data_IF_643311620144
#
_entry.id   IF_643311620144
#
_cell.length_a   1.000
_cell.length_b   1.000
_cell.length_c   1.000
_cell.angle_alpha   90.00
_cell.angle_beta   90.00
_cell.angle_gamma   90.00
#
_symmetry.space_group_name_H-M   'P 1'
#
loop_
_entity.id
_entity.type
_entity.pdbx_description
1 polymer ?
#
# COMPACT_ATOMS: atom_id res chain seq x y z
N UNK A 1 -9.27 7.74 11.53
CA UNK A 1 -8.25 6.72 11.47
C UNK A 1 -8.56 5.36 11.50
N UNK A 2 -8.09 4.14 10.79
CA UNK A 2 -8.70 3.03 10.49
C UNK A 2 -9.34 2.34 12.18
N UNK A 3 -10.05 1.62 12.38
CA UNK A 3 -9.73 0.72 13.88
C UNK A 3 -9.88 -0.68 13.13
N UNK A 4 -9.12 -1.53 13.91
CA UNK A 4 -9.04 -3.09 13.43
C UNK A 4 -8.78 -3.24 12.21
N UNK A 5 -9.74 -3.67 11.26
CA UNK A 5 -10.30 -3.88 10.16
C UNK A 5 -11.43 -3.11 9.17
N UNK A 6 -11.69 -1.78 9.95
CA UNK A 6 -12.21 -0.74 9.06
C UNK A 6 -11.27 -0.08 8.37
N UNK A 7 -11.61 0.23 7.14
CA UNK A 7 -11.03 1.47 6.68
C UNK A 7 -11.56 2.36 7.05
N UNK A 8 -10.75 3.79 6.62
CA UNK A 8 -11.18 5.10 6.55
C UNK A 8 -12.05 5.62 5.38
N UNK A 9 -11.63 5.38 4.72
CA UNK A 9 -12.09 5.11 2.94
C UNK A 9 -12.59 4.51 2.19
N UNK A 10 -13.27 4.07 1.22
CA UNK A 10 -12.72 2.99 0.06
C UNK A 10 -12.93 4.25 -1.70
N UNK A 11 -12.62 3.62 -2.38
CA UNK A 11 -12.57 4.10 -3.51
C UNK A 11 -12.54 2.58 -4.38
N UNK A 12 -12.82 2.86 -5.31
CA UNK A 12 -13.19 1.76 -6.44
C UNK A 12 -11.77 1.32 -7.20
N UNK A 13 -11.15 2.10 -7.11
CA UNK A 13 -9.65 2.19 -7.90
C UNK A 13 -8.90 2.76 -7.76
N UNK A 14 -7.16 2.95 -8.06
CA UNK A 14 -6.21 3.77 -7.49
C UNK A 14 -6.60 5.23 -8.40
N UNK A 15 -7.19 5.24 -9.32
CA UNK A 15 -8.06 6.39 -10.28
C UNK A 15 -8.74 7.45 -9.04
N UNK A 16 -9.56 6.75 -8.72
CA UNK A 16 -10.61 8.03 -7.74
C UNK A 16 -9.49 8.25 -7.07
N UNK A 17 -8.55 7.95 -5.98
CA UNK A 17 -8.13 8.81 -5.24
C UNK A 17 -6.64 9.68 -5.86
N UNK A 18 -7.35 10.77 -6.44
CA UNK A 18 -6.91 12.18 -7.14
C UNK A 18 -5.83 12.57 -5.78
N UNK A 19 -5.14 13.42 -6.60
CA UNK A 19 -4.50 14.60 -5.85
C UNK A 19 -5.44 15.72 -5.18
N UNK A 20 -6.67 15.83 -5.60
CA UNK A 20 -7.34 16.95 -4.89
C UNK A 20 -8.28 16.30 -3.49
N UNK A 21 -8.69 14.93 -3.75
CA UNK A 21 -9.50 14.21 -3.00
C UNK A 21 -8.59 13.63 -1.92
N UNK A 22 -6.73 13.53 -1.84
CA UNK A 22 -5.97 13.44 -0.82
C UNK A 22 -5.82 14.93 0.34
N UNK A 23 -5.76 16.14 -0.68
CA UNK A 23 -5.74 17.28 -0.18
C UNK A 23 -6.55 17.97 0.66
N UNK A 24 -8.03 17.61 0.21
CA UNK A 24 -9.22 17.47 0.75
C UNK A 24 -9.33 16.95 2.41
N UNK A 25 -8.80 15.81 2.50
CA UNK A 25 -8.54 15.00 3.50
C UNK A 25 -7.09 15.59 4.24
N UNK A 26 -6.48 16.48 3.84
CA UNK A 26 -5.42 16.84 4.72
C UNK A 26 -4.25 16.38 4.56
N UNK A 27 -4.56 14.82 3.63
CA UNK A 27 -3.08 14.21 3.15
C UNK A 27 -2.10 15.12 2.28
N UNK A 28 -0.32 14.94 2.57
CA UNK A 28 0.27 15.27 1.73
C UNK A 28 1.49 14.47 1.45
N UNK A 29 1.42 13.24 1.73
CA UNK A 29 2.08 12.12 1.53
C UNK A 29 1.28 10.39 1.35
N UNK A 30 1.90 9.80 0.52
CA UNK A 30 1.08 8.62 0.20
C UNK A 30 2.33 7.08 0.27
N UNK A 31 1.55 6.46 1.28
CA UNK A 31 2.39 4.71 1.12
C UNK A 31 1.34 4.02 -0.09
N UNK A 32 1.28 3.63 -0.93
CA UNK A 32 0.70 2.38 -1.35
C UNK A 32 1.56 1.25 -1.92
N UNK A 33 0.46 0.40 -1.89
CA UNK A 33 0.83 -1.05 -1.92
C UNK A 33 0.82 -1.15 -3.58
N UNK A 34 1.76 -2.92 -3.69
CA UNK A 34 2.17 -2.50 -4.76
C UNK A 34 1.12 -3.62 -5.60
N UNK A 35 0.89 -4.85 -5.48
CA UNK A 35 0.14 -5.62 -6.07
C UNK A 35 -1.57 -6.00 -6.00
N UNK A 36 -1.89 -5.98 -7.29
CA UNK A 36 -3.07 -5.32 -7.21
C UNK A 36 -3.89 -3.97 -6.39
N UNK A 37 -3.13 -3.22 -6.50
CA UNK A 37 -3.00 -1.64 -6.02
C UNK A 37 -2.72 -1.20 -7.95
N UNK A 38 -1.36 -0.66 -7.68
CA UNK A 38 -0.32 0.03 -8.68
C UNK A 38 -0.43 -1.16 -9.78
N UNK A 39 -0.35 -2.51 -10.09
CA UNK A 39 0.19 -3.18 -10.57
C UNK A 39 -0.76 -4.48 -10.89
N UNK A 40 -0.57 -5.61 -11.94
CA UNK A 40 -1.32 -7.08 -11.83
C UNK A 40 -0.43 -7.39 -10.35
N UNK A 41 -0.58 -8.72 -10.02
CA UNK A 41 0.02 -9.34 -9.19
C UNK A 41 1.39 -9.92 -9.92
N UNK A 42 2.41 -9.96 -9.23
CA UNK A 42 3.96 -10.50 -10.25
C UNK A 42 4.66 -9.46 -11.59
N UNK A 43 3.56 -8.46 -11.64
CA UNK A 43 4.00 -7.82 -13.15
C UNK A 43 5.31 -6.77 -12.47
N UNK A 44 5.60 -6.48 -13.40
CA UNK A 44 7.10 -5.58 -13.26
C UNK A 44 6.87 -4.46 -14.03
N UNK A 45 5.62 -3.94 -14.44
CA UNK A 45 5.24 -2.81 -15.10
C UNK A 45 4.04 -2.14 -14.31
N UNK A 46 3.19 -1.22 -14.23
CA UNK A 46 2.30 -0.69 -13.71
C UNK A 46 1.15 -0.35 -14.97
N UNK A 47 0.21 -0.85 -13.84
CA UNK A 47 -1.32 -0.67 -15.16
C UNK A 47 -1.34 0.70 -15.67
N UNK A 48 -2.19 0.84 -16.77
CA UNK A 48 -2.38 2.21 -17.60
C UNK A 48 -2.49 2.95 -16.04
N UNK A 49 -3.71 2.67 -15.20
CA UNK A 49 -4.29 3.64 -13.78
C UNK A 49 -3.25 3.74 -13.01
N UNK A 50 -2.75 2.87 -12.36
CA UNK A 50 -1.69 3.06 -11.64
C UNK A 50 -0.31 4.10 -12.21
N UNK A 51 0.26 3.84 -13.11
CA UNK A 51 1.24 4.62 -13.95
C UNK A 51 0.48 5.84 -14.27
N UNK A 52 -0.79 6.32 -14.64
CA UNK A 52 -1.30 7.60 -14.68
C UNK A 52 -1.48 8.55 -13.56
N UNK A 53 -2.03 7.52 -11.95
CA UNK A 53 -2.08 7.81 -10.58
C UNK A 53 -0.78 8.53 -10.76
N UNK A 54 0.72 7.09 -10.52
CA UNK A 54 2.09 7.87 -10.07
C UNK A 54 2.43 9.30 -10.52
N UNK A 55 1.89 9.68 -11.90
CA UNK A 55 2.25 10.23 -12.98
C UNK A 55 1.26 12.09 -11.98
N UNK A 56 0.00 11.70 -12.22
CA UNK A 56 -1.00 12.81 -10.89
C UNK A 56 -0.01 12.74 -9.56
N UNK A 57 0.21 12.34 -9.41
CA UNK A 57 0.92 12.58 -7.69
C UNK A 57 2.04 13.07 -7.78
N UNK A 58 2.98 12.54 -8.60
CA UNK A 58 4.38 13.44 -9.30
C UNK A 58 4.23 15.17 -9.39
N UNK A 59 3.30 15.28 -10.24
CA UNK A 59 2.96 16.86 -11.15
C UNK A 59 2.06 17.21 -9.74
N UNK A 60 1.14 17.04 -8.57
CA UNK A 60 0.67 17.30 -7.78
C UNK A 60 1.90 17.46 -6.62
N UNK A 61 3.01 17.12 -6.85
CA UNK A 61 4.26 17.16 -5.47
C UNK A 61 4.03 16.54 -4.43
N UNK A 62 3.05 15.68 -4.75
CA UNK A 62 2.43 14.30 -3.65
C UNK A 62 3.35 13.02 -3.13
N UNK A 63 4.72 13.11 -2.63
CA UNK A 63 5.06 12.06 -2.49
C UNK A 63 4.99 10.93 -2.38
N UNK A 64 4.96 9.66 -2.89
CA UNK A 64 4.48 8.41 -3.31
C UNK A 64 5.93 7.03 -2.44
N UNK A 65 5.85 6.04 -1.49
CA UNK A 65 6.43 5.44 -1.27
C UNK A 65 5.72 4.14 -1.24
N UNK A 66 6.26 3.44 -2.03
CA UNK A 66 5.99 1.84 -2.24
C UNK A 66 6.01 1.00 -1.10
N UNK A 67 5.48 0.17 -0.74
CA UNK A 67 5.36 -0.98 0.55
C UNK A 67 4.82 -2.21 0.06
N UNK A 68 5.76 -2.82 0.30
CA UNK A 68 5.17 -4.59 -0.45
C UNK A 68 5.71 -5.91 0.16
N UNK A 69 5.51 -6.83 0.60
CA UNK A 69 5.94 -7.68 1.28
C UNK A 69 6.80 -8.70 0.22
N UNK A 70 6.69 -8.71 -1.00
CA UNK A 70 7.83 -9.25 -1.91
C UNK A 70 9.32 -8.32 -1.64
N UNK A 71 9.88 -9.55 -2.55
CA UNK A 71 11.87 -9.49 -2.53
C UNK A 71 11.82 -8.09 -2.93
N UNK A 72 12.96 -7.60 -2.71
CA UNK A 72 14.20 -6.55 -2.87
C UNK A 72 14.14 -6.25 -4.57
N UNK A 73 14.49 -7.58 -5.27
CA UNK A 73 14.53 -7.62 -6.74
C UNK A 73 13.14 -6.97 -7.06
N UNK A 74 12.30 -7.87 -6.44
CA UNK A 74 11.02 -7.38 -7.28
C UNK A 74 10.26 -6.21 -7.19
N UNK A 75 10.66 -5.89 -6.02
CA UNK A 75 9.72 -4.50 -5.50
C UNK A 75 10.86 -3.07 -6.51
N UNK A 76 12.12 -3.40 -6.60
CA UNK A 76 13.12 -2.14 -7.28
C UNK A 76 12.57 -2.90 -8.94
N UNK A 77 12.73 -3.73 -9.45
CA UNK A 77 12.50 -3.77 -10.97
C UNK A 77 11.17 -2.89 -11.30
N UNK A 78 10.30 -2.78 -10.01
CA UNK A 78 8.93 -1.98 -10.45
C UNK A 78 9.51 -0.35 -10.17
N UNK A 79 10.09 -0.12 -9.06
CA UNK A 79 10.27 0.88 -8.31
C UNK A 79 10.92 2.06 -9.40
N UNK A 80 12.21 1.30 -9.63
CA UNK A 80 13.63 1.91 -10.05
C UNK A 80 13.08 2.70 -11.44
N UNK A 81 12.47 2.26 -12.45
CA UNK A 81 12.27 2.67 -13.78
C UNK A 81 11.03 4.00 -13.80
N UNK A 82 10.36 4.00 -12.73
CA UNK A 82 9.91 5.11 -12.06
C UNK A 82 9.67 6.23 -11.25
N UNK A 83 11.41 6.01 -10.87
CA UNK A 83 11.80 6.83 -9.91
C UNK A 83 10.98 7.39 -8.70
N UNK A 84 10.27 6.40 -8.03
CA UNK A 84 9.47 5.65 -7.25
C UNK A 84 9.90 5.18 -5.43
N UNK A 85 10.11 5.80 -4.72
CA UNK A 85 10.72 5.14 -3.41
C UNK A 85 9.95 3.91 -3.10
N UNK A 86 10.61 2.92 -2.25
CA UNK A 86 10.06 1.78 -1.76
C UNK A 86 11.11 0.96 -0.66
N UNK A 87 9.53 0.48 0.08
CA UNK A 87 10.12 -0.48 1.04
C UNK A 87 9.64 -2.12 0.83
N UNK A 88 11.01 -2.97 0.65
CA UNK A 88 10.87 -4.73 0.34
C UNK A 88 10.52 -5.25 1.47
N UNK A 89 10.36 -5.98 1.41
CA UNK A 89 9.94 -7.06 2.66
C UNK A 89 9.25 -6.51 4.43
N UNK A 90 8.14 -5.54 3.71
CA UNK A 90 7.47 -4.63 5.14
C UNK A 90 7.20 -5.09 6.00
N UNK A 91 6.34 -6.54 6.01
CA UNK A 91 6.34 -7.33 7.01
C UNK A 91 5.17 -7.09 7.10
N UNK A 92 4.35 -6.16 6.28
CA UNK A 92 2.70 -5.91 6.83
C UNK A 92 2.05 -7.56 7.37
N UNK A 93 1.07 -7.12 7.78
CA UNK A 93 0.23 -6.37 8.91
C UNK A 93 1.36 -5.57 10.11
N UNK A 94 2.11 -6.46 10.68
CA UNK A 94 2.68 -6.07 11.83
C UNK A 94 4.21 -5.78 11.95
N UNK A 95 4.85 -5.59 10.56
CA UNK A 95 6.40 -5.16 10.34
C UNK A 95 6.59 -4.32 10.71
N UNK A 96 8.00 -3.34 10.48
CA UNK A 96 8.67 -2.20 10.26
C UNK A 96 8.59 -1.46 8.88
N UNK A 97 7.56 -1.74 7.88
CA UNK A 97 7.75 -1.36 6.72
C UNK A 97 6.77 -0.50 6.30
N UNK A 98 5.99 0.17 7.39
CA UNK A 98 5.18 0.88 7.11
C UNK A 98 6.05 2.58 7.68
N UNK A 99 6.37 1.88 9.36
CA UNK A 99 7.36 3.05 9.68
C UNK A 99 8.50 3.64 8.67
N UNK A 100 9.29 2.84 7.90
CA UNK A 100 10.21 2.69 7.34
C UNK A 100 9.74 4.21 5.86
N UNK A 101 8.61 3.29 5.58
CA UNK A 101 7.91 4.29 4.56
C UNK A 101 7.46 5.87 4.97
N UNK A 102 7.11 6.01 6.26
CA UNK A 102 6.91 7.22 7.46
C UNK A 102 8.13 7.75 7.00
N UNK A 103 9.52 7.37 7.53
CA UNK A 103 10.77 7.70 7.78
C UNK A 103 11.01 8.33 5.79
N UNK A 104 11.22 7.58 4.98
CA UNK A 104 11.25 8.21 3.79
C UNK A 104 11.04 8.96 3.23
N UNK A 105 9.16 9.45 3.41
CA UNK A 105 8.18 10.58 3.07
C UNK A 105 8.24 11.69 3.85
N UNK A 106 9.24 11.54 5.39
CA UNK A 106 9.17 12.54 5.52
C UNK A 106 8.37 13.78 6.10
N UNK A 107 7.30 13.45 6.20
CA UNK A 107 6.00 14.29 6.27
C UNK A 107 5.15 13.93 7.62
N UNK A 108 4.42 14.42 8.29
CA UNK A 108 4.02 14.19 9.53
C UNK A 108 3.04 12.77 9.05
N UNK A 109 3.15 12.18 10.47
CA UNK A 109 2.51 10.77 10.15
C UNK A 109 0.55 10.94 9.94
N UNK A 110 0.23 11.78 10.58
CA UNK A 110 -1.61 12.35 10.14
C UNK A 110 -1.59 13.23 8.96
N UNK A 111 -0.70 13.21 8.08
CA UNK A 111 -0.92 13.80 6.97
C UNK A 111 -0.52 12.63 5.72
N UNK A 112 -0.79 11.13 6.16
CA UNK A 112 -0.35 10.63 5.40
C UNK A 112 -1.61 9.30 5.11
N UNK A 113 -1.45 9.05 4.26
CA UNK A 113 -2.39 7.96 4.06
C UNK A 113 -2.15 6.32 3.24
N UNK A 114 -2.11 5.48 4.00
CA UNK A 114 -2.05 4.09 3.52
C UNK A 114 -2.98 3.79 2.31
N UNK A 115 -2.36 3.31 0.63
CA UNK A 115 -3.96 2.70 0.01
C UNK A 115 -3.22 1.56 -0.54
N UNK A 116 -3.88 0.53 -0.19
CA UNK A 116 -4.07 -1.07 -0.64
C UNK A 116 -5.48 -1.27 -0.88
N UNK A 117 -5.40 -2.49 -1.35
CA UNK A 117 -7.00 -3.37 -1.77
C UNK A 117 -6.83 -4.57 -0.44
N UNK A 118 -5.89 -4.85 0.25
CA UNK A 118 -6.16 -6.23 1.06
C UNK A 118 -6.33 -5.64 2.75
N UNK A 119 -8.00 -5.88 3.00
CA UNK A 119 -8.22 -5.85 5.07
C UNK A 119 -7.26 -6.08 5.84
N UNK A 120 -6.58 -7.33 5.51
CA UNK A 120 -5.85 -7.91 6.75
C UNK A 120 -4.16 -7.28 6.37
N UNK A 121 -3.84 -6.85 5.30
CA UNK A 121 -2.73 -6.58 5.31
C UNK A 121 -2.40 -5.14 5.49
N UNK A 122 -2.77 -4.39 4.82
CA UNK A 122 -3.06 -2.83 4.60
C UNK A 122 -3.69 -1.98 5.44
N UNK A 123 -5.18 -2.76 5.46
CA UNK A 123 -6.08 -1.56 6.47
C UNK A 123 -5.44 -2.11 8.04
N UNK A 124 -5.01 -3.50 8.39
CA UNK A 124 -4.63 -3.60 9.88
C UNK A 124 -2.99 -3.12 10.02
N UNK A 125 -2.35 -2.82 8.85
CA UNK A 125 -1.17 -1.70 9.18
C UNK A 125 -1.43 -0.90 9.03
N UNK A 126 -2.58 0.17 8.44
CA UNK A 126 -2.67 1.16 8.97
C UNK A 126 -3.13 1.67 10.06
N UNK A 127 -4.33 1.02 10.87
CA UNK A 127 -4.60 0.80 11.97
C UNK A 127 -3.60 0.53 12.96
N UNK A 128 -2.63 -0.22 12.76
CA UNK A 128 -1.57 -0.59 13.68
C UNK A 128 -0.79 0.95 14.21
N UNK A 129 -0.10 1.05 12.83
CA UNK A 129 0.65 2.40 12.37
C UNK A 129 0.08 3.90 12.84
N UNK A 130 -1.42 3.70 12.91
CA UNK A 130 -2.22 4.81 13.06
C UNK A 130 -2.34 6.20 11.97
N UNK A 131 -2.30 5.12 10.67
CA UNK A 131 -2.01 5.89 9.45
C UNK A 131 -3.56 6.17 8.37
N UNK A 132 -4.55 6.98 8.06
CA UNK A 132 -5.54 7.18 7.07
C UNK A 132 -5.14 6.23 6.37
N UNK A 133 -6.00 5.01 6.10
CA UNK A 133 -6.29 4.09 5.58
C UNK A 133 -7.45 4.34 4.28
N UNK A 134 -7.40 4.30 3.09
CA UNK A 134 -8.12 3.98 1.75
C UNK A 134 -7.97 2.72 1.08
N UNK A 135 -8.89 2.37 1.45
CA UNK A 135 -8.76 0.42 0.66
C UNK A 135 -9.57 0.74 -0.74
N UNK A 136 -8.69 0.22 -1.50
CA UNK A 136 -9.30 -0.09 -3.24
C UNK A 136 -9.84 -1.34 -3.44
N UNK A 137 -10.27 -1.57 -4.46
CA UNK A 137 -10.87 -2.85 -5.37
C UNK A 137 -9.69 -3.51 -5.77
N UNK A 138 -9.26 -4.41 -5.78
CA UNK A 138 -8.46 -5.01 -6.43
C UNK A 138 -8.19 -4.81 -8.20
N UNK A 139 -7.75 -4.93 -8.33
CA UNK A 139 -7.30 -4.96 -9.96
C UNK A 139 -7.89 -5.76 -10.60
N UNK A 140 -7.71 -6.93 -10.18
CA UNK A 140 -8.40 -8.65 -10.82
C UNK A 140 -8.67 -8.81 -9.26
N UNK A 141 -9.60 -9.79 -9.63
CA UNK A 141 -10.74 -10.50 -8.19
C UNK A 141 -10.03 -12.14 -8.80
N UNK A 142 -8.94 -12.59 -8.17
CA UNK A 142 -8.22 -13.51 -8.33
C UNK A 142 -9.05 -14.77 -7.34
N UNK A 143 -9.61 -15.60 -7.32
CA UNK A 143 -9.87 -16.64 -6.28
C UNK A 143 -9.03 -17.53 -5.69
N UNK A 144 -8.05 -17.34 -6.58
CA UNK A 144 -6.37 -17.83 -5.82
C UNK A 144 -6.16 -16.81 -4.99
N UNK A 145 -6.33 -15.52 -4.85
CA UNK A 145 -5.89 -14.43 -3.81
C UNK A 145 -6.31 -14.82 -2.66
N UNK A 146 -7.65 -15.06 -2.00
CA UNK A 146 -7.74 -15.53 -0.84
C UNK A 146 -7.43 -16.70 -0.12
N UNK A 147 -6.68 -17.65 -1.25
CA UNK A 147 -5.83 -18.95 -0.76
C UNK A 147 -4.25 -18.78 -0.25
N UNK A 148 -3.66 -17.67 -1.41
CA UNK A 148 -2.43 -17.15 -0.91
C UNK A 148 -2.48 -16.35 0.43
N UNK A 149 -4.00 -15.31 0.61
CA UNK A 149 -3.58 -14.36 1.57
C UNK A 149 -4.13 -15.54 3.02
N UNK A 150 -4.91 -16.61 3.24
CA UNK A 150 -5.41 -17.36 4.46
C UNK A 150 -3.71 -18.18 4.77
N UNK A 151 -2.42 -18.61 3.66
CA UNK A 151 -1.48 -18.98 3.81
C UNK A 151 -0.58 -18.09 4.44
N UNK A 152 -0.60 -16.91 4.29
CA UNK A 152 0.26 -15.61 4.88
C UNK A 152 -0.42 -15.35 6.33
N UNK A 153 -1.45 -15.18 6.62
CA UNK A 153 -2.29 -15.58 8.31
C UNK A 153 -1.66 -16.41 8.93
N UNK A 154 -1.99 -18.01 8.38
CA UNK A 154 -1.71 -19.21 8.68
C UNK A 154 0.25 -19.41 9.02
N UNK A 155 1.01 -18.78 8.48
CA UNK A 155 2.63 -18.69 8.80
C UNK A 155 2.74 -17.31 9.50
N UNK A 156 2.14 -16.25 9.35
CA UNK A 156 1.86 -15.25 10.43
C UNK A 156 1.68 -15.73 11.85
N UNK A 157 0.43 -16.58 12.10
CA UNK A 157 0.33 -17.23 13.41
C UNK A 157 0.85 -18.56 13.80
N UNK A 158 1.13 -19.26 13.19
CA UNK A 158 1.96 -20.80 13.23
C UNK A 158 2.74 -20.04 13.65
N UNK A 159 3.71 -19.00 13.69
CA UNK A 159 5.35 -19.04 13.96
C UNK A 159 5.03 -18.14 15.71
N UNK A 160 4.16 -18.01 16.17
CA UNK A 160 3.52 -17.43 17.55
C UNK A 160 3.34 -18.81 18.34
N UNK A 161 3.06 -19.72 17.87
CA UNK A 161 2.93 -21.58 18.66
C UNK A 161 4.31 -21.78 19.20
N UNK A 162 5.43 -21.67 18.39
CA UNK A 162 6.91 -22.05 18.29
C UNK A 162 7.89 -21.74 19.78
N UNK A 163 7.22 -20.14 20.24
CA UNK A 163 8.35 -19.80 21.24
C UNK A 163 7.40 -20.35 22.56
#
# INVERSE_FOLDING_TARGET
MAHGLTPDRRAAGIRDVTPEYLRDMGVCGVIADLDNTLALPDAVYPTEDGAAWLASMRQAGIPVVVVSNNSFARVEAFCRPLGVDFVHKSGKPFGRGIRRAVEKLGVPRERIALIGDQLFTDVLAASHDRILCILTEPVVMETGYFFRFKRAVERAVGRKRRE
#
